data_IF_573001804935
#
_entry.id   IF_573001804935
#
_cell.length_a   1.000
_cell.length_b   1.000
_cell.length_c   1.000
_cell.angle_alpha   90.00
_cell.angle_beta   90.00
_cell.angle_gamma   90.00
#
_symmetry.space_group_name_H-M   'P 1'
#
loop_
_entity.id
_entity.type
_entity.pdbx_description
1 polymer ?
#
# COMPACT_ATOMS: atom_id res chain seq x y z
N UNK A 1 24.75 -3.81 9.43
CA UNK A 1 24.99 -3.50 8.18
C UNK A 1 23.56 -3.68 6.93
N UNK A 2 23.58 -3.22 6.47
CA UNK A 2 22.04 -2.68 5.43
C UNK A 2 22.51 -4.08 4.60
N UNK A 3 21.95 -4.73 4.05
CA UNK A 3 22.31 -5.74 3.41
C UNK A 3 22.32 -5.03 1.52
N UNK A 4 22.97 -5.27 0.79
CA UNK A 4 22.95 -4.34 -0.81
C UNK A 4 21.37 -4.74 -1.69
N UNK A 5 20.93 -3.67 -1.66
CA UNK A 5 19.00 -3.87 -2.60
C UNK A 5 19.58 -5.16 -3.71
N UNK A 6 20.66 -5.08 -4.65
CA UNK A 6 20.73 -6.11 -5.64
C UNK A 6 20.52 -7.75 -4.45
N UNK A 7 21.30 -8.13 -3.45
CA UNK A 7 20.94 -8.90 -2.94
C UNK A 7 19.37 -9.55 -2.27
N UNK A 8 18.83 -8.14 -2.06
CA UNK A 8 17.56 -8.56 -1.20
C UNK A 8 16.99 -9.17 -2.58
N UNK A 9 16.71 -8.46 -3.91
CA UNK A 9 15.82 -8.66 -5.14
C UNK A 9 16.33 -9.86 -5.55
N UNK A 10 17.72 -10.51 -5.46
CA UNK A 10 17.32 -12.16 -5.92
C UNK A 10 17.20 -13.10 -4.64
N UNK A 11 17.36 -13.06 -3.43
CA UNK A 11 16.71 -13.53 -2.40
C UNK A 11 15.16 -13.53 -2.09
N UNK A 12 14.45 -12.30 -2.63
CA UNK A 12 12.93 -12.33 -3.09
C UNK A 12 12.62 -13.16 -4.44
N UNK A 13 13.44 -13.09 -5.70
CA UNK A 13 12.71 -14.04 -6.65
C UNK A 13 12.80 -15.75 -6.47
N UNK A 14 14.22 -15.98 -5.34
CA UNK A 14 14.23 -17.18 -5.10
C UNK A 14 13.50 -17.52 -4.08
N UNK A 15 12.55 -16.62 -3.33
CA UNK A 15 11.52 -16.93 -2.54
C UNK A 15 10.30 -17.21 -3.10
N UNK A 16 10.14 -16.46 -3.92
CA UNK A 16 8.78 -16.49 -4.80
C UNK A 16 9.20 -17.72 -5.91
N UNK A 17 10.09 -18.49 -6.49
CA UNK A 17 10.40 -19.37 -6.64
C UNK A 17 9.80 -21.02 -6.18
N UNK A 18 10.67 -20.81 -4.47
CA UNK A 18 10.59 -22.05 -3.67
C UNK A 18 9.12 -22.40 -3.62
N UNK A 19 8.22 -20.38 -3.26
CA UNK A 19 6.93 -20.58 -2.74
C UNK A 19 5.79 -21.21 -4.06
N UNK A 20 6.28 -21.04 -5.11
CA UNK A 20 5.59 -21.29 -6.36
C UNK A 20 4.31 -20.08 -6.47
N UNK A 21 5.03 -18.91 -6.47
CA UNK A 21 3.66 -18.00 -6.78
C UNK A 21 3.32 -17.54 -7.93
N UNK A 22 2.26 -17.25 -8.13
CA UNK A 22 1.71 -17.01 -9.85
C UNK A 22 2.61 -15.69 -10.06
N UNK A 23 2.56 -15.12 -11.15
CA UNK A 23 2.64 -14.06 -12.16
C UNK A 23 2.00 -12.89 -11.62
N UNK A 24 1.02 -12.67 -11.20
CA UNK A 24 0.25 -11.92 -10.62
C UNK A 24 0.54 -11.59 -9.15
N UNK A 25 0.96 -12.45 -7.99
CA UNK A 25 0.94 -13.14 -6.90
C UNK A 25 2.36 -12.36 -7.07
N UNK A 26 3.57 -12.32 -7.76
CA UNK A 26 4.87 -12.04 -8.01
C UNK A 26 4.67 -10.61 -8.25
N UNK A 27 3.63 -9.85 -9.35
CA UNK A 27 2.95 -8.65 -9.66
C UNK A 27 3.14 -7.96 -8.37
N UNK A 28 1.96 -8.27 -7.41
CA UNK A 28 0.94 -7.37 -6.55
C UNK A 28 2.63 -7.29 -5.67
N UNK A 29 3.18 -8.61 -4.98
CA UNK A 29 4.27 -8.79 -4.09
C UNK A 29 5.09 -7.85 -4.66
N UNK A 30 5.70 -7.57 -5.68
CA UNK A 30 6.46 -6.71 -5.59
C UNK A 30 6.64 -5.34 -6.06
N UNK A 31 5.01 -4.95 -6.40
CA UNK A 31 5.06 -3.30 -5.85
C UNK A 31 4.45 -2.80 -4.55
N UNK A 32 3.83 -3.94 -4.03
CA UNK A 32 3.63 -3.64 -2.28
C UNK A 32 4.63 -4.05 -1.50
N UNK A 33 6.07 -3.94 -2.11
CA UNK A 33 7.28 -4.28 -1.59
C UNK A 33 8.02 -3.14 -0.98
N UNK A 34 9.05 -3.48 -0.33
CA UNK A 34 10.33 -2.25 0.58
C UNK A 34 11.08 -2.09 -0.71
N UNK A 35 11.38 -2.52 -1.37
CA UNK A 35 12.51 -2.27 -2.42
C UNK A 35 12.65 -1.76 -3.20
N UNK A 36 11.34 -1.32 -3.82
CA UNK A 36 11.30 -0.21 -4.61
C UNK A 36 10.77 0.82 -4.14
N UNK A 37 11.46 2.11 -4.84
CA UNK A 37 11.64 3.80 -4.10
C UNK A 37 10.41 4.45 -4.44
N UNK A 38 9.68 4.28 -5.80
CA UNK A 38 8.78 4.96 -6.21
C UNK A 38 7.35 4.54 -5.94
N UNK A 39 6.72 4.34 -4.82
CA UNK A 39 5.67 4.07 -4.19
C UNK A 39 4.35 4.50 -5.48
N UNK A 40 4.21 5.49 -5.88
CA UNK A 40 3.39 6.05 -6.64
C UNK A 40 3.05 4.99 -7.68
N UNK A 41 4.48 4.87 -8.46
CA UNK A 41 4.78 4.15 -9.68
C UNK A 41 4.42 2.71 -9.93
N UNK A 42 4.58 2.23 -8.67
CA UNK A 42 4.70 1.04 -8.57
C UNK A 42 2.93 0.24 -8.25
N UNK A 43 2.42 1.27 -7.56
CA UNK A 43 0.85 1.34 -7.23
C UNK A 43 -0.02 1.36 -7.81
N UNK A 44 0.35 2.26 -8.88
CA UNK A 44 -0.62 2.64 -9.61
C UNK A 44 -0.37 1.82 -10.73
N UNK A 45 0.57 1.24 -11.21
CA UNK A 45 0.91 0.18 -12.44
C UNK A 45 -0.33 -1.03 -12.16
N UNK A 46 -0.51 -1.51 -10.41
CA UNK A 46 -0.75 -2.58 -9.76
C UNK A 46 -2.26 -2.02 -9.68
N UNK A 47 -2.64 -0.67 -9.84
CA UNK A 47 -4.15 -0.29 -9.62
C UNK A 47 -4.45 -0.64 -11.18
N UNK A 48 -3.95 -0.09 -12.27
CA UNK A 48 -4.43 -0.08 -13.46
C UNK A 48 -4.82 -2.11 -14.40
N UNK A 49 -3.40 -2.85 -13.55
CA UNK A 49 -4.18 -4.12 -13.71
C UNK A 49 -4.93 -4.48 -13.42
N UNK A 50 -5.34 -4.13 -11.68
CA UNK A 50 -5.93 -4.64 -11.46
C UNK A 50 -8.21 -4.27 -11.83
N UNK A 51 -7.73 -3.25 -12.69
CA UNK A 51 -8.95 -2.78 -13.25
C UNK A 51 -9.24 -3.69 -14.43
N UNK A 52 -8.12 -3.54 -15.30
CA UNK A 52 -8.33 -4.55 -16.56
C UNK A 52 -8.80 -6.32 -16.46
N UNK A 53 -8.23 -6.69 -15.06
CA UNK A 53 -8.22 -7.96 -14.88
C UNK A 53 -8.69 -8.54 -13.75
N UNK A 54 -10.59 -8.93 -13.25
CA UNK A 54 -10.58 -9.76 -12.16
C UNK A 54 -9.69 -10.69 -10.91
N UNK A 55 -8.72 -11.35 -12.11
CA UNK A 55 -8.13 -11.90 -11.67
C UNK A 55 -7.15 -11.28 -10.22
N UNK A 56 -6.19 -10.64 -11.07
CA UNK A 56 -5.65 -9.25 -10.90
C UNK A 56 -5.63 -8.50 -9.73
N UNK A 57 -7.02 -8.20 -9.99
CA UNK A 57 -7.97 -7.46 -8.46
C UNK A 57 -7.95 -8.55 -7.18
N UNK A 58 -8.38 -9.57 -7.75
CA UNK A 58 -8.58 -10.57 -6.24
C UNK A 58 -6.98 -10.85 -5.91
N UNK A 59 -6.32 -10.77 -6.66
CA UNK A 59 -4.98 -11.97 -5.67
C UNK A 59 -4.55 -10.26 -5.08
N UNK A 60 -4.61 -9.10 -5.89
CA UNK A 60 -3.58 -7.87 -5.40
C UNK A 60 -4.33 -7.59 -3.97
N UNK A 61 -5.82 -7.59 -3.72
CA UNK A 61 -6.43 -7.37 -2.49
C UNK A 61 -6.09 -8.62 -1.24
N UNK A 62 -5.57 -9.68 -1.56
CA UNK A 62 -5.81 -11.14 -0.94
C UNK A 62 -3.64 -10.17 -0.87
N UNK A 63 -3.29 -10.28 -1.12
CA UNK A 63 -1.75 -10.10 -0.92
C UNK A 63 -1.32 -8.40 -0.27
N UNK A 64 -2.50 -7.39 -0.60
CA UNK A 64 -2.20 -6.01 0.26
C UNK A 64 -2.70 -6.23 1.96
N UNK A 65 -3.71 -7.63 2.27
CA UNK A 65 -4.03 -7.87 3.39
C UNK A 65 -3.30 -8.79 3.96
N UNK A 66 -2.27 -10.04 3.54
CA UNK A 66 -1.05 -10.18 3.85
C UNK A 66 0.26 -8.84 4.42
N UNK A 67 -0.07 -8.39 3.59
CA UNK A 67 1.08 -7.37 4.14
C UNK A 67 0.80 -6.44 4.96
N UNK A 68 -0.52 -6.09 5.39
CA UNK A 68 -0.71 -5.63 6.60
C UNK A 68 -0.55 -6.06 8.16
N UNK A 69 -0.71 -7.52 7.82
CA UNK A 69 -0.60 -8.51 8.67
C UNK A 69 0.82 -9.23 9.12
N UNK A 70 1.77 -8.67 8.00
CA UNK A 70 2.68 -8.83 8.16
C UNK A 70 3.59 -8.13 9.16
N UNK A 71 4.08 -8.94 10.84
CA UNK A 71 4.71 -8.65 11.83
C UNK A 71 5.70 -7.87 11.06
N UNK A 72 6.01 -6.92 11.95
CA UNK A 72 7.34 -5.63 11.84
C UNK A 72 7.88 -6.24 12.63
N UNK A 73 9.63 -6.15 12.39
CA UNK A 73 10.84 -6.08 12.84
C UNK A 73 12.10 -5.36 12.75
N UNK A 74 12.85 -4.52 13.44
CA UNK A 74 13.82 -3.50 13.74
C UNK A 74 14.48 -3.97 11.96
N UNK A 75 14.82 -5.31 11.66
CA UNK A 75 15.87 -5.82 10.63
C UNK A 75 15.40 -5.16 9.36
N UNK A 76 13.69 -6.05 9.31
CA UNK A 76 13.12 -5.17 7.84
C UNK A 76 11.97 -4.30 8.91
N UNK A 77 12.15 -3.22 8.31
CA UNK A 77 10.85 -2.10 8.54
C UNK A 77 9.90 -2.13 7.79
N UNK A 78 8.38 -2.04 8.11
CA UNK A 78 7.37 -3.04 6.64
C UNK A 78 6.69 -1.68 6.90
N UNK A 79 7.11 -0.34 7.64
CA UNK A 79 6.20 1.01 6.91
C UNK A 79 5.81 1.72 5.39
N UNK A 80 6.76 0.91 4.63
CA UNK A 80 6.19 1.25 3.37
C UNK A 80 5.46 0.14 2.33
N UNK A 81 5.93 -0.94 2.88
CA UNK A 81 4.90 -1.70 2.36
C UNK A 81 3.25 -1.77 2.83
N UNK A 82 3.55 -1.41 4.16
CA UNK A 82 2.22 -0.64 4.80
C UNK A 82 1.49 0.33 4.19
N UNK A 83 2.23 1.63 4.13
CA UNK A 83 1.78 2.46 3.26
C UNK A 83 1.47 2.39 1.83
N UNK A 84 1.78 1.50 0.79
CA UNK A 84 1.78 0.93 -0.55
C UNK A 84 0.45 0.20 -0.21
N UNK A 85 0.38 -0.58 0.16
CA UNK A 85 -0.80 -1.72 0.45
C UNK A 85 -2.36 -0.65 1.13
N UNK A 86 -2.13 0.66 1.92
CA UNK A 86 -3.13 1.12 2.41
C UNK A 86 -3.25 2.16 1.28
N UNK A 87 -2.51 2.29 -0.02
CA UNK A 87 -2.95 3.52 -0.67
C UNK A 87 -3.51 2.45 -1.95
N UNK A 88 -3.17 1.15 -1.87
CA UNK A 88 -3.68 0.42 -2.92
C UNK A 88 -5.27 -0.03 -2.90
N UNK A 89 -5.50 -0.43 -1.19
CA UNK A 89 -6.67 -0.68 -0.91
C UNK A 89 -7.79 0.74 -0.66
N UNK A 90 -6.92 1.80 -0.72
CA UNK A 90 -7.90 2.86 -0.44
C UNK A 90 -8.33 3.28 -2.32
N UNK A 91 -7.17 3.17 -3.41
CA UNK A 91 -7.94 3.43 -4.65
C UNK A 91 -8.95 2.59 -4.86
N UNK A 92 -8.47 1.23 -5.00
CA UNK A 92 -9.41 0.49 -5.50
C UNK A 92 -10.90 0.45 -4.94
N UNK A 93 -11.11 0.89 -3.80
CA UNK A 93 -12.33 0.71 -2.61
C UNK A 93 -12.80 1.85 -3.32
N UNK A 94 -12.35 3.18 -4.06
CA UNK A 94 -12.80 4.28 -4.26
C UNK A 94 -13.39 4.09 -5.50
N UNK A 95 -13.20 3.10 -6.19
CA UNK A 95 -13.63 2.82 -7.91
C UNK A 95 -14.24 1.43 -8.03
N UNK A 96 -14.07 0.43 -7.32
CA UNK A 96 -15.06 -0.67 -7.39
C UNK A 96 -15.58 -0.90 -5.74
N UNK A 97 -17.14 -1.14 -6.24
CA UNK A 97 -17.62 -1.39 -5.09
C UNK A 97 -17.33 -3.29 -4.79
N UNK A 98 -17.12 -4.09 -5.72
CA UNK A 98 -16.46 -5.57 -5.02
C UNK A 98 -15.12 -5.22 -4.24
N UNK A 99 -14.51 -4.44 -4.63
CA UNK A 99 -13.15 -4.27 -4.01
C UNK A 99 -13.46 -3.76 -2.32
N UNK A 100 -14.54 -2.84 -2.54
CA UNK A 100 -14.97 -1.80 -1.08
C UNK A 100 -15.95 -3.04 -0.51
N UNK A 101 -16.62 -3.88 -0.63
CA UNK A 101 -17.42 -4.78 -0.01
C UNK A 101 -15.80 -6.04 0.60
N UNK A 102 -15.10 -5.88 -0.20
CA UNK A 102 -14.07 -7.12 0.31
C UNK A 102 -13.36 -5.95 1.57
N UNK A 103 -13.19 -4.73 1.18
CA UNK A 103 -12.09 -4.27 2.19
C UNK A 103 -13.35 -3.93 3.64
N UNK A 104 -14.09 -3.63 3.11
CA UNK A 104 -15.03 -3.68 4.28
C UNK A 104 -15.48 -4.70 4.70
N UNK A 105 -15.15 -6.33 4.70
CA UNK A 105 -15.31 -7.38 5.54
C UNK A 105 -13.42 -7.32 6.25
N UNK A 106 -12.52 -6.70 5.77
CA UNK A 106 -11.71 -6.97 6.53
C UNK A 106 -11.13 -5.92 7.16
N UNK A 107 -12.32 -4.74 7.46
CA UNK A 107 -11.55 -3.51 8.27
C UNK A 107 -10.66 -3.58 9.83
N UNK A 108 -11.37 -4.73 10.45
CA UNK A 108 -10.45 -4.98 11.49
C UNK A 108 -8.85 -5.38 11.54
N UNK A 109 -8.41 -5.60 10.14
CA UNK A 109 -7.30 -6.30 10.14
C UNK A 109 -6.31 -4.47 9.19
N UNK A 110 -7.29 -2.91 9.12
CA UNK A 110 -7.12 -1.97 8.71
C UNK A 110 -6.85 -1.12 10.15
N UNK A 111 -8.01 -1.46 10.88
CA UNK A 111 -8.27 -0.29 12.25
C UNK A 111 -6.71 -0.39 13.27
N UNK A 112 -5.97 -1.28 13.20
CA UNK A 112 -4.67 -0.92 13.97
C UNK A 112 -4.16 0.27 13.61
N UNK A 113 -3.66 -0.11 12.29
CA UNK A 113 -3.59 1.02 11.42
C UNK A 113 -3.45 2.66 11.55
N UNK A 114 -4.92 3.15 12.10
CA UNK A 114 -5.24 4.23 12.30
C UNK A 114 -4.61 4.49 13.59
N UNK A 115 -4.10 4.11 14.50
CA UNK A 115 -3.01 4.50 15.66
C UNK A 115 -1.63 4.20 15.56
N UNK A 116 -0.97 3.32 14.05
CA UNK A 116 0.09 3.44 13.50
C UNK A 116 1.25 4.54 14.28
N UNK A 117 1.90 4.27 15.43
CA UNK A 117 2.78 5.26 15.81
C UNK A 117 4.19 4.61 15.32
N UNK A 118 5.00 4.78 14.85
CA UNK A 118 6.50 4.71 14.52
C UNK A 118 7.40 5.68 14.57
N UNK A 119 8.26 6.79 15.60
CA UNK A 119 9.46 7.15 15.37
C UNK A 119 8.79 8.39 14.47
N UNK A 120 7.41 9.05 14.58
CA UNK A 120 6.73 10.56 14.31
C UNK A 120 7.32 10.94 12.95
N UNK A 121 7.80 9.85 11.87
CA UNK A 121 7.55 10.28 10.59
C UNK A 121 6.63 10.91 9.71
N UNK A 122 7.17 11.33 8.29
CA UNK A 122 5.84 11.49 6.91
C UNK A 122 5.26 10.46 7.28
N UNK A 123 5.79 8.84 6.43
CA UNK A 123 5.24 8.56 6.66
C UNK A 123 4.49 7.58 7.58
N UNK A 124 4.62 7.65 8.73
CA UNK A 124 3.78 7.44 9.78
C UNK A 124 2.50 8.21 9.84
N UNK A 125 2.81 9.27 9.44
CA UNK A 125 1.27 10.16 8.96
C UNK A 125 0.34 9.67 8.16
N UNK A 126 1.54 9.40 7.09
CA UNK A 126 0.61 8.76 5.77
C UNK A 126 -0.05 7.71 6.20
N UNK A 127 0.62 6.77 6.94
CA UNK A 127 -0.31 5.67 7.02
C UNK A 127 -1.45 5.70 7.63
N UNK A 128 -1.38 6.57 9.15
CA UNK A 128 -2.41 7.32 9.66
C UNK A 128 -3.82 7.12 8.90
N UNK A 129 -3.41 8.75 8.23
CA UNK A 129 -4.45 8.81 6.99
C UNK A 129 -5.02 8.52 6.19
N UNK A 130 -4.04 7.50 5.93
CA UNK A 130 -4.81 6.60 4.64
C UNK A 130 -5.52 5.25 5.08
N UNK A 131 -5.42 4.61 6.31
CA UNK A 131 -5.90 3.90 7.08
C UNK A 131 -7.79 4.29 7.52
N UNK A 132 -7.30 5.67 8.10
CA UNK A 132 -8.78 6.45 8.82
C UNK A 132 -9.26 6.81 6.98
N UNK A 133 -9.05 7.04 6.10
CA UNK A 133 -9.67 6.93 4.62
C UNK A 133 -10.23 5.88 4.40
N UNK A 134 -9.48 5.10 4.28
CA UNK A 134 -10.01 3.35 3.97
C UNK A 134 -11.12 3.26 4.84
N UNK A 135 -11.31 3.66 6.22
CA UNK A 135 -12.28 3.21 7.21
C UNK A 135 -13.38 4.32 6.82
N UNK A 136 -13.26 5.37 7.02
CA UNK A 136 -14.59 6.10 6.49
C UNK A 136 -14.50 6.06 5.51
N UNK A 137 -14.55 5.58 4.56
CA UNK A 137 -14.97 5.03 2.92
C UNK A 137 -15.48 3.54 2.75
N UNK A 138 -15.10 2.82 4.04
CA UNK A 138 -16.13 1.63 4.16
C UNK A 138 -17.56 1.61 5.01
N UNK A 139 -17.35 2.90 5.83
CA UNK A 139 -18.23 3.13 6.87
C UNK A 139 -19.26 4.00 6.65
N UNK A 140 -19.02 5.06 5.46
CA UNK A 140 -19.84 6.23 5.14
C UNK A 140 -21.22 5.75 4.55
N UNK A 141 -21.30 4.15 3.77
CA UNK A 141 -22.33 3.70 3.64
C UNK A 141 -23.71 3.27 4.52
N UNK A 142 -23.21 3.52 5.68
CA UNK A 142 -24.21 3.14 7.04
C UNK A 142 -25.00 4.57 7.72
N UNK A 143 -24.11 5.54 6.92
CA UNK A 143 -24.88 6.96 7.44
C UNK A 143 -25.61 7.23 6.31
N UNK A 144 -26.51 6.82 5.11
CA UNK A 144 -27.21 7.48 4.62
C UNK A 144 -28.45 8.37 5.06
N UNK A 145 -27.91 10.26 5.60
CA UNK A 145 -28.10 10.88 6.50
C UNK A 145 -27.16 12.30 5.52
N UNK A 146 -26.57 12.01 5.17
CA UNK A 146 -25.84 13.57 5.16
C UNK A 146 -24.13 13.00 4.52
N UNK A 147 -23.76 12.79 3.14
CA UNK A 147 -23.11 12.78 2.52
C UNK A 147 -22.45 14.36 1.69
N UNK A 148 -21.53 14.81 3.42
CA UNK A 148 -21.17 16.30 2.55
C UNK A 148 -19.42 15.81 1.36
N UNK A 149 -19.67 15.60 0.35
CA UNK A 149 -18.69 15.35 -0.14
C UNK A 149 -17.87 16.47 -0.18
N UNK A 150 -16.68 14.95 0.55
CA UNK A 150 -14.80 15.58 0.01
C UNK A 150 -14.07 15.11 -0.91
N UNK A 151 -13.81 15.59 -1.83
CA UNK A 151 -13.26 15.19 -2.94
C UNK A 151 -11.72 15.69 -2.62
N UNK A 152 -11.29 14.71 -2.13
CA UNK A 152 -9.64 14.69 -1.99
C UNK A 152 -8.92 14.73 -3.18
N UNK A 153 -9.02 16.23 -3.73
CA UNK A 153 -7.93 15.84 -4.69
C UNK A 153 -6.56 16.45 -4.33
N UNK A 154 -5.25 15.17 -4.40
CA UNK A 154 -4.29 15.11 -4.55
C UNK A 154 -3.54 15.88 -5.71
N UNK A 155 -3.34 17.00 -6.01
CA UNK A 155 -2.30 17.31 -6.82
C UNK A 155 -0.97 17.26 -6.46
N UNK A 156 -0.36 16.36 -7.19
CA UNK A 156 1.26 15.95 -7.27
C UNK A 156 1.82 17.41 -7.92
N UNK A 157 1.99 18.24 -7.25
CA UNK A 157 2.76 19.90 -7.68
C UNK A 157 4.26 19.18 -7.73
N UNK A 158 4.42 19.70 -8.78
CA UNK A 158 5.74 19.43 -9.53
C UNK A 158 6.88 20.60 -9.25
N UNK A 159 7.34 20.71 -8.03
CA UNK A 159 7.89 21.64 -8.08
C UNK A 159 9.56 21.34 -8.65
N UNK A 160 10.01 22.20 -9.24
CA UNK A 160 11.28 22.64 -9.94
C UNK A 160 11.98 23.11 -9.32
N UNK A 161 12.95 22.66 -9.40
CA UNK A 161 14.54 22.67 -9.21
C UNK A 161 15.35 22.83 -7.29
N UNK A 162 16.37 22.47 -7.08
CA UNK A 162 17.40 21.47 -6.70
C UNK A 162 17.50 22.30 -5.16
N UNK A 163 17.67 20.55 -4.93
CA UNK A 163 18.94 20.94 -3.67
C UNK A 163 19.80 19.31 -3.93
N UNK A 164 21.05 20.13 -4.25
CA UNK A 164 22.66 19.21 -3.78
C UNK A 164 22.06 19.22 -2.06
N UNK A 165 22.26 17.74 -1.49
CA UNK A 165 22.46 17.63 -0.16
C UNK A 165 23.20 15.99 -0.53
N UNK A 166 25.00 16.49 -0.70
CA UNK A 166 26.10 15.14 -0.92
C UNK A 166 25.92 14.67 0.73
N UNK A 167 25.31 13.37 0.61
CA UNK A 167 25.67 12.46 2.11
C UNK A 167 27.24 12.49 1.60
N UNK A 168 27.78 12.89 2.25
CA UNK A 168 29.35 11.99 2.87
C UNK A 168 28.79 11.58 4.27
N UNK A 169 29.52 10.30 4.28
CA UNK A 169 29.90 9.40 5.32
C UNK A 169 28.52 7.82 5.02
#
# INVERSE_FOLDING_TARGET
MLIPGFIKTRLLSLKYYLLQYTEEEITARKALSNVCADSAKEVGMLIAGAFMASKVMSVSLRVAFERLQAQESVLFPKSKQYYKSLLFLQKVAMQSEHAQNIVRDNYLRILPFAFYNKNYCSVTVAIRLLAISVLKLVNSQRFDGEASHTTFVTCVSHGKHPMEESCDD
#
